data_IF_636995180230
#
_entry.id   IF_636995180230
#
_cell.length_a   1.000
_cell.length_b   1.000
_cell.length_c   1.000
_cell.angle_alpha   90.00
_cell.angle_beta   90.00
_cell.angle_gamma   90.00
#
_symmetry.space_group_name_H-M   'P 1'
#
loop_
_entity.id
_entity.type
_entity.pdbx_description
1 polymer ?
#
# COMPACT_ATOMS: atom_id res chain seq x y z
N UNK A 1 -17.67 134.83 -36.88
CA UNK A 1 -16.34 135.22 -37.49
C UNK A 1 -15.82 133.94 -37.72
N UNK A 2 -15.80 133.15 -38.52
CA UNK A 2 -14.39 132.50 -39.63
C UNK A 2 -13.88 131.66 -38.88
N UNK A 3 -14.31 130.04 -39.23
CA UNK A 3 -13.11 129.02 -39.62
C UNK A 3 -11.71 128.82 -39.46
N UNK A 4 -11.02 128.14 -39.59
CA UNK A 4 -10.97 126.89 -40.16
C UNK A 4 -10.38 126.05 -39.08
N UNK A 5 -11.00 124.46 -39.00
CA UNK A 5 -10.46 123.25 -40.41
C UNK A 5 -9.23 122.35 -40.05
N UNK A 6 -9.42 121.92 -39.80
CA UNK A 6 -7.58 120.79 -39.57
C UNK A 6 -8.49 119.17 -39.59
N UNK A 7 -8.03 118.50 -40.99
CA UNK A 7 -7.96 117.06 -41.18
C UNK A 7 -7.31 116.29 -40.72
N UNK A 8 -6.87 114.97 -39.75
CA UNK A 8 -6.11 114.02 -39.19
C UNK A 8 -6.68 112.95 -39.48
N UNK A 9 -6.32 112.22 -40.76
CA UNK A 9 -6.84 110.63 -40.83
C UNK A 9 -5.69 109.89 -39.91
N UNK A 10 -6.53 108.99 -38.88
CA UNK A 10 -6.05 107.98 -37.87
C UNK A 10 -6.28 106.52 -38.84
N UNK A 11 -5.20 106.21 -39.26
CA UNK A 11 -5.15 104.57 -39.59
C UNK A 11 -6.30 103.65 -38.40
N UNK A 12 -6.76 103.16 -39.27
CA UNK A 12 -7.38 101.90 -38.88
C UNK A 12 -6.56 100.69 -38.40
N UNK A 13 -5.88 100.11 -37.14
CA UNK A 13 -5.60 99.15 -37.36
C UNK A 13 -6.68 97.61 -37.56
N UNK A 14 -5.97 96.94 -37.79
CA UNK A 14 -6.44 95.87 -38.16
C UNK A 14 -6.42 95.12 -37.03
N UNK A 15 -7.30 94.28 -36.08
CA UNK A 15 -6.94 93.48 -34.66
C UNK A 15 -7.01 92.26 -35.53
N UNK A 16 -6.21 91.44 -34.92
CA UNK A 16 -6.11 89.93 -35.85
C UNK A 16 -7.42 89.60 -34.79
N UNK A 17 -7.65 88.07 -35.91
CA UNK A 17 -9.09 87.21 -35.47
C UNK A 17 -9.03 86.70 -34.04
N UNK A 18 -10.11 87.07 -33.55
CA UNK A 18 -10.79 86.03 -32.43
C UNK A 18 -10.62 84.89 -32.45
N UNK A 19 -9.73 83.67 -32.05
CA UNK A 19 -10.02 82.44 -32.33
C UNK A 19 -10.85 82.20 -31.50
N UNK A 20 -11.94 81.35 -32.35
CA UNK A 20 -13.14 81.01 -31.59
C UNK A 20 -12.94 79.56 -31.28
N UNK A 21 -12.40 79.70 -29.67
CA UNK A 21 -12.77 77.80 -28.79
C UNK A 21 -14.17 77.83 -28.72
N UNK A 22 -14.38 76.57 -30.03
CA UNK A 22 -15.28 75.92 -29.70
C UNK A 22 -15.16 74.93 -28.24
N UNK A 23 -16.39 75.53 -27.35
CA UNK A 23 -16.76 75.06 -26.06
C UNK A 23 -17.20 73.42 -26.11
N UNK A 24 -16.15 72.72 -25.94
CA UNK A 24 -15.76 71.41 -25.84
C UNK A 24 -16.62 70.36 -24.52
N UNK A 25 -17.21 71.25 -24.00
CA UNK A 25 -17.66 71.08 -22.41
C UNK A 25 -19.81 70.20 -22.75
N UNK A 26 -20.05 70.83 -24.09
CA UNK A 26 -21.38 69.75 -24.53
C UNK A 26 -21.40 69.07 -24.74
N UNK A 27 -20.08 68.09 -25.83
CA UNK A 27 -20.01 66.91 -25.78
C UNK A 27 -19.71 66.03 -24.62
N UNK A 28 -18.82 66.68 -24.26
CA UNK A 28 -18.06 65.35 -23.26
C UNK A 28 -20.07 64.67 -22.34
N UNK A 29 -20.36 65.69 -21.84
CA UNK A 29 -21.71 65.16 -21.47
C UNK A 29 -22.78 64.10 -22.15
N UNK A 30 -22.85 64.25 -23.11
CA UNK A 30 -23.65 63.41 -23.96
C UNK A 30 -22.64 62.16 -24.47
N UNK A 31 -21.19 62.61 -24.57
CA UNK A 31 -20.83 60.99 -24.68
C UNK A 31 -20.88 59.86 -22.94
N UNK A 32 -21.06 60.91 -21.94
CA UNK A 32 -20.76 60.25 -21.06
C UNK A 32 -22.55 59.67 -20.67
N UNK A 33 -23.34 60.26 -20.61
CA UNK A 33 -24.89 59.61 -21.50
C UNK A 33 -24.87 58.38 -21.84
N UNK A 34 -24.19 58.29 -23.12
CA UNK A 34 -24.29 57.38 -23.78
C UNK A 34 -23.31 56.16 -23.38
N UNK A 35 -22.22 56.60 -22.72
CA UNK A 35 -21.17 55.66 -22.10
C UNK A 35 -22.13 54.87 -20.74
N UNK A 36 -22.87 55.73 -20.10
CA UNK A 36 -23.51 55.12 -18.94
C UNK A 36 -25.38 54.46 -19.49
N UNK A 37 -25.59 54.27 -20.86
CA UNK A 37 -26.92 53.60 -21.06
C UNK A 37 -26.01 52.06 -21.94
N UNK A 38 -24.69 52.64 -22.30
CA UNK A 38 -24.21 50.98 -22.74
C UNK A 38 -23.71 50.29 -21.40
N UNK A 39 -23.23 51.28 -20.31
CA UNK A 39 -23.05 50.23 -19.77
C UNK A 39 -23.88 49.57 -18.82
N UNK A 40 -25.58 50.25 -18.79
CA UNK A 40 -26.33 50.17 -18.15
C UNK A 40 -27.23 48.74 -19.03
N UNK A 41 -27.19 48.86 -20.26
CA UNK A 41 -27.31 47.61 -20.99
C UNK A 41 -26.96 46.54 -20.88
N UNK A 42 -25.08 46.66 -21.13
CA UNK A 42 -24.00 45.33 -20.37
C UNK A 42 -24.58 44.37 -19.24
N UNK A 43 -24.97 45.79 -18.51
CA UNK A 43 -25.01 44.90 -16.87
C UNK A 43 -26.48 44.49 -17.15
N UNK A 44 -27.61 44.82 -17.62
CA UNK A 44 -28.61 44.47 -17.98
C UNK A 44 -28.49 42.95 -18.61
N UNK A 45 -28.18 42.88 -19.44
CA UNK A 45 -27.79 41.72 -20.11
C UNK A 45 -27.04 40.40 -19.70
N UNK A 46 -25.65 41.44 -18.60
CA UNK A 46 -24.94 40.27 -17.49
C UNK A 46 -25.85 39.80 -16.82
N UNK A 47 -26.92 40.57 -16.10
CA UNK A 47 -27.88 40.10 -14.94
C UNK A 47 -28.67 38.78 -15.54
N UNK A 48 -28.91 39.41 -16.67
CA UNK A 48 -30.24 38.09 -17.55
C UNK A 48 -29.73 37.18 -17.75
N UNK A 49 -28.11 37.13 -18.59
CA UNK A 49 -27.31 35.91 -18.50
C UNK A 49 -27.11 35.32 -17.08
N UNK A 50 -27.17 35.54 -16.17
CA UNK A 50 -26.91 35.31 -14.69
C UNK A 50 -27.97 34.54 -13.95
N UNK A 51 -29.12 35.02 -14.58
CA UNK A 51 -30.17 34.60 -13.89
C UNK A 51 -30.74 33.49 -15.07
N UNK A 52 -30.62 33.46 -16.32
CA UNK A 52 -30.87 32.23 -16.95
C UNK A 52 -30.23 31.03 -16.75
N UNK A 53 -28.70 31.29 -16.57
CA UNK A 53 -27.86 30.28 -16.32
C UNK A 53 -28.41 29.65 -14.54
N UNK A 54 -28.53 30.38 -13.75
CA UNK A 54 -29.09 30.09 -12.46
C UNK A 54 -30.24 29.12 -12.90
N UNK A 55 -31.16 29.63 -13.52
CA UNK A 55 -32.65 28.86 -13.75
C UNK A 55 -32.36 27.29 -14.74
N UNK A 56 -31.44 27.19 -15.76
CA UNK A 56 -31.14 26.37 -16.20
C UNK A 56 -30.38 24.91 -15.51
N UNK A 57 -28.96 25.80 -14.35
CA UNK A 57 -28.75 24.83 -13.55
C UNK A 57 -29.39 24.49 -12.22
N UNK A 58 -30.61 25.31 -11.77
CA UNK A 58 -31.58 24.63 -11.10
C UNK A 58 -32.28 23.56 -11.89
N UNK A 59 -33.10 23.93 -12.99
CA UNK A 59 -33.62 22.98 -13.43
C UNK A 59 -33.31 21.89 -13.71
N UNK A 60 -31.85 21.12 -13.97
CA UNK A 60 -31.09 20.33 -14.86
C UNK A 60 -30.67 19.41 -12.71
N UNK A 61 -30.77 20.10 -12.04
CA UNK A 61 -29.97 19.59 -11.08
C UNK A 61 -31.89 19.02 -10.53
N UNK A 62 -32.35 20.01 -10.69
CA UNK A 62 -33.83 19.28 -10.10
C UNK A 62 -34.27 18.22 -10.88
N UNK A 63 -33.73 17.82 -12.03
CA UNK A 63 -34.21 16.59 -13.19
C UNK A 63 -33.39 15.45 -12.95
N UNK A 64 -32.32 15.79 -12.57
CA UNK A 64 -31.19 15.03 -12.13
C UNK A 64 -31.58 13.84 -10.78
N UNK A 65 -32.11 15.01 -9.90
CA UNK A 65 -32.25 14.48 -8.58
C UNK A 65 -33.69 13.32 -8.91
N UNK A 66 -34.87 14.19 -9.40
CA UNK A 66 -35.97 13.30 -9.84
C UNK A 66 -35.25 12.02 -10.63
N UNK A 67 -34.67 11.69 -11.27
CA UNK A 67 -34.35 11.02 -12.44
C UNK A 67 -33.21 9.87 -12.32
N UNK A 68 -32.59 10.31 -11.26
CA UNK A 68 -31.39 9.63 -10.61
C UNK A 68 -31.07 9.48 -9.60
N UNK A 69 -31.20 9.80 -8.63
CA UNK A 69 -30.62 10.05 -7.09
C UNK A 69 -32.65 9.91 -6.16
N UNK A 70 -33.74 10.00 -6.60
CA UNK A 70 -34.57 9.69 -6.26
C UNK A 70 -35.71 8.83 -6.75
N UNK A 71 -35.20 7.80 -7.85
CA UNK A 71 -35.63 6.77 -8.98
C UNK A 71 -35.36 5.44 -8.18
N UNK A 72 -36.47 5.08 -7.13
CA UNK A 72 -36.42 3.50 -6.93
C UNK A 72 -35.76 2.43 -7.80
N UNK A 73 -35.89 2.39 -8.88
CA UNK A 73 -34.90 1.76 -10.31
C UNK A 73 -33.59 1.39 -9.76
N UNK A 74 -32.87 2.58 -9.15
CA UNK A 74 -31.30 2.69 -9.12
C UNK A 74 -31.12 2.34 -7.57
N UNK A 75 -31.97 1.89 -6.62
CA UNK A 75 -32.12 1.49 -5.50
C UNK A 75 -31.35 0.29 -5.54
N UNK A 76 -29.85 0.24 -4.48
CA UNK A 76 -29.09 -1.24 -4.63
C UNK A 76 -30.18 -2.18 -4.21
N UNK A 77 -29.87 -3.14 -5.07
CA UNK A 77 -30.74 -4.57 -4.52
C UNK A 77 -29.89 -5.67 -4.34
N UNK A 78 -28.79 -5.60 -5.21
CA UNK A 78 -27.69 -6.65 -4.75
C UNK A 78 -26.42 -6.06 -4.74
N UNK A 79 -25.63 -6.68 -3.80
CA UNK A 79 -24.23 -6.41 -3.39
C UNK A 79 -23.36 -7.86 -4.24
N UNK A 80 -22.92 -7.77 -4.71
CA UNK A 80 -21.67 -8.62 -4.94
C UNK A 80 -20.24 -8.53 -4.20
N UNK A 81 -19.52 -9.44 -3.72
CA UNK A 81 -18.51 -9.06 -2.89
C UNK A 81 -17.25 -10.65 -2.83
N UNK A 82 -15.96 -10.55 -3.36
CA UNK A 82 -14.85 -11.55 -3.51
C UNK A 82 -14.27 -10.04 -2.43
N UNK A 83 -13.68 -11.02 -1.04
CA UNK A 83 -13.32 -10.28 -0.17
C UNK A 83 -11.67 -11.13 0.46
N UNK A 84 -11.77 -12.34 -0.72
CA UNK A 84 -10.39 -13.01 -0.57
C UNK A 84 -9.94 -13.60 0.91
N UNK A 85 -10.79 -13.22 1.41
CA UNK A 85 -10.68 -14.07 3.44
C UNK A 85 -9.54 -12.59 3.98
N UNK A 86 -10.12 -11.31 3.67
CA UNK A 86 -9.26 -10.91 3.95
C UNK A 86 -10.44 -9.82 5.51
N UNK A 87 -11.77 -10.40 5.03
CA UNK A 87 -12.63 -10.23 6.21
C UNK A 87 -13.90 -11.10 6.05
N UNK A 88 -14.96 -10.71 6.59
CA UNK A 88 -16.27 -10.80 6.74
C UNK A 88 -17.21 -10.00 5.74
N UNK A 89 -18.63 -10.47 5.21
CA UNK A 89 -19.22 -9.59 4.47
C UNK A 89 -19.72 -8.43 5.36
N UNK A 90 -20.05 -9.05 6.89
CA UNK A 90 -20.27 -8.14 7.88
C UNK A 90 -19.47 -7.06 8.41
N UNK A 91 -18.27 -7.39 8.47
CA UNK A 91 -17.12 -6.59 8.44
C UNK A 91 -17.23 -5.54 7.43
N UNK A 92 -17.40 -5.64 6.25
CA UNK A 92 -17.54 -5.05 4.87
C UNK A 92 -18.19 -4.12 5.17
N UNK A 93 -19.89 -4.64 5.72
CA UNK A 93 -20.78 -4.01 5.05
C UNK A 93 -20.56 -2.82 6.45
N UNK A 94 -20.10 -3.29 8.02
CA UNK A 94 -19.74 -1.88 8.69
C UNK A 94 -18.74 -0.98 8.10
N UNK A 95 -17.68 -1.45 7.31
CA UNK A 95 -16.18 -0.43 7.42
C UNK A 95 -17.03 0.84 6.33
N UNK A 96 -17.76 -0.24 5.39
CA UNK A 96 -18.42 0.65 4.32
C UNK A 96 -19.73 1.44 4.44
N UNK A 97 -20.51 1.08 5.58
CA UNK A 97 -21.45 1.71 5.71
C UNK A 97 -23.03 1.36 4.73
N UNK A 98 -22.58 0.54 3.70
CA UNK A 98 -23.51 0.33 2.41
C UNK A 98 -24.34 -0.32 2.79
N UNK A 99 -25.74 -0.19 2.58
CA UNK A 99 -27.36 -0.70 2.86
C UNK A 99 -28.03 -0.90 1.61
N UNK A 100 -28.92 -2.08 1.74
CA UNK A 100 -29.88 -2.62 0.88
C UNK A 100 -31.11 -1.38 0.90
N UNK A 101 -30.96 -1.16 -0.52
CA UNK A 101 -32.02 -0.11 -0.49
C UNK A 101 -31.54 1.38 -0.70
N UNK A 102 -30.00 1.72 -0.48
CA UNK A 102 -29.37 2.56 -0.53
C UNK A 102 -29.65 3.15 -2.65
N UNK A 103 -29.76 4.21 -2.88
CA UNK A 103 -30.03 4.90 -4.44
C UNK A 103 -28.29 4.58 -4.68
N UNK A 104 -27.70 3.66 -5.93
CA UNK A 104 -26.89 3.55 -6.50
C UNK A 104 -25.29 5.39 -6.39
N UNK A 105 -26.23 5.46 -6.69
CA UNK A 105 -25.64 7.10 -6.94
C UNK A 105 -25.39 7.87 -6.11
N UNK A 106 -25.99 7.42 -4.63
CA UNK A 106 -25.68 8.46 -3.52
C UNK A 106 -24.41 7.50 -2.90
N UNK A 107 -24.23 6.51 -3.21
CA UNK A 107 -22.99 6.06 -2.55
C UNK A 107 -21.67 6.39 -2.85
N UNK A 108 -20.66 6.67 -2.08
CA UNK A 108 -19.57 7.15 -2.52
C UNK A 108 -18.49 6.17 -2.46
N UNK A 109 -18.68 5.80 -3.72
CA UNK A 109 -17.60 4.90 -3.90
C UNK A 109 -16.11 5.28 -3.86
N UNK A 110 -15.58 6.92 -3.89
CA UNK A 110 -14.24 7.21 -3.90
C UNK A 110 -13.95 7.14 -2.53
N UNK A 111 -15.01 7.48 -1.32
CA UNK A 111 -14.62 7.35 0.27
C UNK A 111 -14.60 6.11 0.52
N UNK A 112 -15.02 4.69 0.13
CA UNK A 112 -14.89 3.64 0.51
C UNK A 112 -14.45 3.09 -0.31
N UNK A 113 -13.49 3.29 -1.44
CA UNK A 113 -12.42 3.04 -2.19
C UNK A 113 -11.05 3.30 -0.97
N UNK A 114 -11.11 4.58 -0.75
CA UNK A 114 -10.13 4.73 0.13
C UNK A 114 -9.89 4.10 1.72
N UNK A 115 -11.20 4.10 1.74
CA UNK A 115 -11.47 3.41 3.52
C UNK A 115 -10.68 1.92 3.10
N UNK A 116 -11.06 1.26 1.90
CA UNK A 116 -10.34 -0.21 1.74
C UNK A 116 -9.14 0.15 1.67
N UNK A 117 -8.90 0.31 0.78
CA UNK A 117 -6.94 0.66 0.67
C UNK A 117 -6.22 1.15 1.88
N UNK A 118 -7.08 1.83 2.51
CA UNK A 118 -6.35 1.66 4.12
C UNK A 118 -6.17 0.50 4.86
N UNK A 119 -6.85 -0.65 4.82
CA UNK A 119 -6.68 -1.87 5.35
C UNK A 119 -5.22 -2.73 5.28
N UNK A 120 -4.41 -3.16 5.74
CA UNK A 120 -3.08 -3.45 5.28
C UNK A 120 -2.76 -4.43 5.00
N UNK A 121 -4.02 -5.26 4.93
CA UNK A 121 -4.20 -6.50 3.97
C UNK A 121 -4.88 -6.31 2.62
N UNK A 122 -5.10 -5.58 2.53
CA UNK A 122 -5.57 -5.20 1.13
C UNK A 122 -4.26 -4.76 -0.13
N UNK A 123 -4.11 -5.74 -1.09
CA UNK A 123 -3.43 -4.81 -1.56
C UNK A 123 -3.84 -3.97 -3.31
N UNK A 124 -5.15 -4.50 -3.44
CA UNK A 124 -6.05 -3.56 -4.72
C UNK A 124 -7.57 -3.67 -4.37
N UNK A 125 -8.54 -2.53 -4.79
CA UNK A 125 -9.87 -2.53 -4.47
C UNK A 125 -9.97 -2.32 -5.94
N UNK A 126 -11.29 -2.89 -6.11
CA UNK A 126 -12.05 -2.46 -7.37
C UNK A 126 -13.59 -2.63 -7.09
N UNK A 127 -14.09 -1.65 -7.31
CA UNK A 127 -15.82 -1.35 -6.95
C UNK A 127 -16.49 -0.67 -8.38
N UNK A 128 -17.27 -1.52 -8.61
CA UNK A 128 -17.91 -1.22 -9.79
C UNK A 128 -19.54 -1.12 -9.67
N UNK A 129 -20.55 0.26 -10.38
CA UNK A 129 -21.25 0.41 -10.47
C UNK A 129 -22.23 -0.50 -11.62
N UNK A 130 -22.94 -1.55 -11.44
CA UNK A 130 -23.54 -2.32 -12.16
C UNK A 130 -25.04 -2.14 -12.91
N UNK A 131 -25.55 -1.65 -13.38
CA UNK A 131 -26.84 -0.61 -13.35
C UNK A 131 -27.85 -1.65 -13.61
N UNK A 132 -29.10 -2.07 -13.25
CA UNK A 132 -29.96 -0.30 -12.63
C UNK A 132 -29.42 -0.53 -10.63
N UNK A 133 -29.25 -1.23 -10.45
CA UNK A 133 -29.00 -1.30 -8.71
C UNK A 133 -27.97 -2.48 -8.33
N UNK A 134 -27.18 -3.01 -8.74
CA UNK A 134 -25.61 -3.85 -8.28
C UNK A 134 -24.39 -2.94 -8.45
N UNK A 135 -23.88 -3.67 -7.34
CA UNK A 135 -22.48 -3.01 -6.77
C UNK A 135 -21.91 -4.29 -6.57
N UNK A 136 -20.66 -4.15 -7.44
CA UNK A 136 -19.62 -5.30 -7.29
C UNK A 136 -18.31 -4.62 -6.59
N UNK A 137 -17.55 -5.32 -5.27
CA UNK A 137 -16.65 -5.06 -4.92
C UNK A 137 -15.69 -6.10 -4.86
N UNK A 138 -14.31 -6.28 -5.23
CA UNK A 138 -13.55 -7.07 -5.68
C UNK A 138 -12.18 -6.54 -4.80
N UNK A 139 -11.95 -7.28 -3.80
CA UNK A 139 -10.70 -7.09 -2.49
C UNK A 139 -9.68 -7.94 -2.84
N UNK A 140 -8.63 -7.72 -3.23
CA UNK A 140 -7.24 -8.55 -3.63
C UNK A 140 -6.64 -8.64 -2.54
N UNK A 141 -6.17 -9.89 -1.90
CA UNK A 141 -5.19 -9.71 -0.36
C UNK A 141 -3.57 -9.68 -0.82
N UNK A 142 -2.96 -9.10 -0.11
CA UNK A 142 -1.86 -9.03 0.10
C UNK A 142 -1.10 -10.53 0.35
N UNK A 143 -0.37 -11.12 -0.31
CA UNK A 143 0.51 -12.66 -0.22
C UNK A 143 1.43 -12.09 0.70
N UNK A 144 1.24 -12.39 2.22
CA UNK A 144 2.52 -12.42 3.24
C UNK A 144 3.69 -13.93 3.12
N UNK A 145 5.11 -13.15 2.90
CA UNK A 145 6.12 -14.01 2.79
C UNK A 145 7.01 -14.84 3.78
N UNK A 146 6.08 -13.71 5.30
CA UNK A 146 7.18 -14.08 6.40
C UNK A 146 6.59 -13.61 7.68
N UNK A 147 6.58 -13.85 8.90
CA UNK A 147 6.43 -13.19 9.85
C UNK A 147 7.56 -12.15 10.40
N UNK A 148 7.81 -10.89 10.48
CA UNK A 148 8.09 -10.64 10.92
C UNK A 148 8.42 -10.27 12.60
N UNK A 149 9.38 -10.68 13.56
CA UNK A 149 9.15 -10.53 14.69
C UNK A 149 9.93 -9.66 15.54
N UNK A 150 9.32 -8.87 17.05
CA UNK A 150 10.11 -7.47 17.50
C UNK A 150 10.55 -8.41 18.64
N UNK A 151 10.80 -9.67 18.60
CA UNK A 151 12.06 -10.21 19.37
C UNK A 151 13.30 -10.12 18.73
N UNK A 152 14.30 -9.59 19.56
CA UNK A 152 15.40 -9.73 18.24
C UNK A 152 16.45 -11.41 18.55
N UNK A 153 15.71 -12.37 19.96
CA UNK A 153 16.28 -13.60 19.82
C UNK A 153 15.74 -14.45 18.98
N UNK A 154 15.92 -15.70 18.44
CA UNK A 154 15.31 -16.85 17.31
C UNK A 154 14.65 -17.62 18.03
N UNK A 155 14.89 -17.56 19.76
CA UNK A 155 14.00 -18.68 20.55
C UNK A 155 12.91 -17.71 21.14
N UNK A 156 12.29 -17.29 20.24
CA UNK A 156 10.98 -16.88 20.30
C UNK A 156 9.96 -17.40 20.52
N UNK A 157 9.25 -18.01 21.20
CA UNK A 157 8.19 -19.05 20.18
C UNK A 157 7.09 -18.19 19.21
N UNK A 158 7.08 -19.31 18.68
CA UNK A 158 5.45 -18.52 17.34
C UNK A 158 4.61 -17.84 17.99
N UNK A 159 4.13 -16.57 18.24
CA UNK A 159 3.23 -15.81 18.44
C UNK A 159 2.59 -15.08 17.71
N UNK A 160 1.48 -15.16 16.64
CA UNK A 160 0.57 -14.17 15.93
C UNK A 160 0.57 -13.08 16.38
N UNK A 161 0.07 -13.05 17.81
CA UNK A 161 -0.37 -11.96 18.37
C UNK A 161 0.48 -10.50 18.32
N UNK A 162 1.85 -11.25 18.61
CA UNK A 162 2.82 -10.56 19.09
C UNK A 162 3.86 -9.92 17.68
N UNK A 163 3.74 -10.50 16.43
CA UNK A 163 4.46 -10.93 15.21
C UNK A 163 3.38 -9.89 14.11
N UNK A 164 4.25 -9.72 13.20
CA UNK A 164 3.61 -8.50 11.67
C UNK A 164 3.65 -9.68 10.78
N UNK A 165 2.95 -10.02 10.08
CA UNK A 165 3.18 -10.27 8.12
C UNK A 165 4.00 -9.39 7.38
N UNK A 166 5.01 -9.41 6.71
CA UNK A 166 5.57 -8.93 5.63
C UNK A 166 5.23 -9.53 4.38
N UNK A 167 5.23 -8.81 3.42
CA UNK A 167 5.00 -9.11 1.80
C UNK A 167 6.66 -9.12 1.30
N UNK A 168 6.25 -9.38 0.09
CA UNK A 168 7.66 -9.44 -0.87
C UNK A 168 8.33 -7.94 -1.39
N UNK A 169 7.27 -7.39 -0.93
CA UNK A 169 7.73 -5.33 -1.18
C UNK A 169 8.22 -4.90 0.20
N UNK A 170 8.18 -5.52 1.51
CA UNK A 170 8.65 -5.13 2.75
C UNK A 170 7.23 -4.31 3.09
N UNK A 171 6.06 -4.78 2.48
CA UNK A 171 5.01 -3.75 3.67
C UNK A 171 4.61 -5.11 4.56
N UNK A 172 3.92 -4.04 5.51
CA UNK A 172 3.44 -5.00 7.06
C UNK A 172 2.68 -4.26 7.66
N UNK A 173 1.60 -5.95 7.54
CA UNK A 173 0.25 -6.12 7.75
C UNK A 173 0.52 -7.15 8.82
N UNK A 174 -0.95 -6.63 9.14
CA UNK A 174 -1.77 -7.60 10.54
C UNK A 174 -2.91 -8.26 10.37
N UNK A 175 -2.82 -9.78 9.72
CA UNK A 175 -3.97 -10.38 9.76
C UNK A 175 -5.37 -10.38 10.88
N UNK A 176 -6.36 -9.82 9.84
CA UNK A 176 -7.99 -9.72 11.02
C UNK A 176 -8.54 -11.40 10.61
N UNK A 177 -8.00 -12.44 10.14
CA UNK A 177 -7.90 -13.91 10.06
C UNK A 177 -7.14 -14.35 9.93
N UNK A 178 -6.47 -15.15 10.82
CA UNK A 178 -5.39 -16.04 11.10
C UNK A 178 -5.79 -17.45 9.95
N UNK A 179 -5.14 -17.30 9.23
CA UNK A 179 -5.35 -18.58 7.66
C UNK A 179 -4.28 -19.30 8.23
N UNK A 180 -4.59 -20.57 8.28
CA UNK A 180 -3.35 -21.82 8.47
C UNK A 180 -2.43 -21.71 7.65
N UNK A 181 -2.41 -21.17 6.31
CA UNK A 181 -0.81 -20.92 5.69
C UNK A 181 -0.14 -20.09 6.00
N UNK A 182 -0.52 -19.40 6.76
CA UNK A 182 0.47 -18.33 7.90
C UNK A 182 1.11 -19.20 8.94
N UNK A 183 0.90 -20.27 9.41
CA UNK A 183 1.43 -20.78 10.46
C UNK A 183 3.22 -21.51 9.86
N UNK A 184 2.69 -21.82 8.87
CA UNK A 184 4.15 -22.47 7.69
C UNK A 184 5.11 -21.17 6.96
N UNK A 185 4.50 -20.15 7.25
CA UNK A 185 5.50 -18.82 7.19
C UNK A 185 6.92 -18.57 7.53
N UNK A 186 8.02 -18.40 7.45
CA UNK A 186 9.28 -18.40 8.27
C UNK A 186 9.29 -17.02 8.48
N UNK A 187 9.80 -16.81 9.40
CA UNK A 187 10.11 -15.64 10.90
C UNK A 187 11.34 -15.39 10.68
N UNK A 188 11.31 -14.19 10.36
CA UNK A 188 12.48 -12.76 10.46
C UNK A 188 12.83 -12.34 11.98
N UNK A 189 14.02 -12.84 12.34
CA UNK A 189 14.29 -11.76 13.64
C UNK A 189 15.59 -11.04 13.30
N UNK A 190 15.69 -9.72 14.49
CA UNK A 190 16.68 -9.13 14.41
C UNK A 190 16.18 -7.35 13.55
N UNK A 191 14.92 -7.70 13.06
CA UNK A 191 14.38 -6.01 12.84
C UNK A 191 14.99 -5.50 13.91
N UNK A 192 14.85 -3.57 13.71
CA UNK A 192 14.74 -3.20 14.93
C UNK A 192 13.05 -2.65 15.33
N UNK A 193 13.17 -2.65 16.56
CA UNK A 193 11.66 -2.50 16.87
C UNK A 193 10.78 -1.34 16.62
N UNK A 194 11.49 -0.26 16.66
CA UNK A 194 10.96 0.84 16.16
C UNK A 194 10.13 0.92 14.76
N UNK A 195 11.10 0.66 13.90
CA UNK A 195 10.08 0.36 12.70
C UNK A 195 9.64 -0.36 12.35
N UNK A 196 8.99 -1.53 12.80
CA UNK A 196 8.02 -2.27 12.95
C UNK A 196 6.65 -1.40 12.95
N UNK A 197 6.15 -0.35 12.49
CA UNK A 197 4.49 -0.42 12.20
C UNK A 197 3.25 -1.22 11.29
N UNK A 198 2.08 -1.29 11.93
CA UNK A 198 1.60 -2.14 10.66
C UNK A 198 1.33 -0.96 9.71
N UNK A 199 0.50 -1.00 8.49
CA UNK A 199 0.59 -0.55 7.33
C UNK A 199 1.67 0.44 7.05
N UNK A 200 2.77 0.16 7.54
CA UNK A 200 3.92 0.72 6.32
C UNK A 200 4.94 -0.40 5.97
N UNK A 201 5.98 0.48 5.11
CA UNK A 201 6.88 -0.06 4.26
C UNK A 201 8.16 -0.28 5.16
N UNK A 202 8.39 -1.23 5.48
CA UNK A 202 9.82 -1.55 6.37
C UNK A 202 11.20 -1.67 5.26
N UNK A 203 11.65 -0.47 5.33
CA UNK A 203 13.42 -0.28 4.67
C UNK A 203 13.80 -0.37 4.92
N UNK A 204 14.72 -0.87 4.64
CA UNK A 204 16.29 -1.68 5.12
C UNK A 204 16.79 -2.91 4.18
N UNK A 205 18.45 -2.87 3.83
CA UNK A 205 18.98 -3.47 2.94
C UNK A 205 19.07 -4.92 3.69
N UNK A 206 18.88 -4.65 5.07
CA UNK A 206 18.66 -7.03 5.44
C UNK A 206 17.57 -7.28 5.43
N UNK A 207 16.29 -6.59 5.41
CA UNK A 207 15.02 -6.66 4.86
C UNK A 207 15.13 -7.45 3.54
N UNK A 208 15.62 -6.34 2.50
CA UNK A 208 15.50 -6.74 1.34
C UNK A 208 16.15 -7.73 1.00
N UNK A 209 17.65 -7.79 1.24
CA UNK A 209 18.10 -9.55 1.47
C UNK A 209 17.74 -11.00 2.17
N UNK A 210 16.64 -10.30 2.65
CA UNK A 210 16.34 -11.69 4.02
C UNK A 210 15.01 -11.75 2.80
N UNK A 211 14.16 -10.92 2.39
CA UNK A 211 13.07 -11.07 1.22
C UNK A 211 13.84 -11.95 0.32
N UNK A 212 14.29 -11.75 -0.73
CA UNK A 212 15.09 -11.83 -1.55
C UNK A 212 15.56 -13.32 -1.52
N UNK A 213 16.72 -13.28 -0.40
CA UNK A 213 16.53 -14.93 -0.20
C UNK A 213 15.68 -16.13 -0.31
N UNK A 214 14.27 -15.22 0.74
CA UNK A 214 12.98 -16.05 0.53
C UNK A 214 12.63 -16.68 -0.65
N UNK A 215 12.72 -15.57 -1.84
CA UNK A 215 12.04 -15.47 -3.08
C UNK A 215 12.93 -16.27 -3.46
N UNK A 216 13.93 -16.37 -3.97
CA UNK A 216 15.03 -17.45 -4.33
C UNK A 216 14.77 -18.61 -4.23
N UNK A 217 15.09 -19.02 -2.23
CA UNK A 217 14.61 -20.38 -2.02
C UNK A 217 13.22 -20.91 -2.56
N UNK A 218 12.44 -19.96 -2.41
CA UNK A 218 11.17 -20.58 -3.06
C UNK A 218 11.11 -20.98 -4.55
N UNK A 219 11.78 -20.37 -5.47
CA UNK A 219 12.02 -20.67 -6.60
C UNK A 219 13.03 -21.70 -6.69
N UNK A 220 13.83 -22.14 -6.71
CA UNK A 220 14.97 -22.73 -6.75
C UNK A 220 15.05 -24.40 -6.03
N UNK A 221 14.14 -23.83 -4.99
CA UNK A 221 14.72 -25.30 -3.59
C UNK A 221 13.33 -25.85 -3.25
N UNK A 222 12.42 -25.83 -4.24
CA UNK A 222 10.88 -26.18 -3.80
C UNK A 222 10.59 -28.00 -2.97
N UNK A 223 11.44 -28.71 -3.00
CA UNK A 223 11.19 -29.91 -2.09
C UNK A 223 12.78 -29.67 -1.15
N UNK A 224 13.71 -29.73 -0.82
CA UNK A 224 15.16 -30.11 -0.66
C UNK A 224 15.12 -28.72 0.38
N UNK A 225 14.88 -27.34 0.66
CA UNK A 225 15.13 -26.67 1.75
C UNK A 225 13.65 -25.58 1.82
N UNK A 226 13.50 -26.11 3.45
CA UNK A 226 12.14 -25.52 4.22
C UNK A 226 12.91 -24.35 5.09
N UNK A 227 12.78 -23.24 5.15
CA UNK A 227 13.71 -22.16 5.83
C UNK A 227 12.52 -21.49 6.98
N UNK A 228 12.77 -22.14 8.30
CA UNK A 228 12.05 -21.61 9.15
C UNK A 228 11.84 -20.72 10.00
N UNK A 229 13.38 -19.87 9.85
CA UNK A 229 13.14 -18.59 10.58
C UNK A 229 14.89 -18.26 10.19
N UNK A 230 14.79 -16.98 9.93
CA UNK A 230 16.03 -16.14 9.60
C UNK A 230 16.38 -15.16 10.92
N UNK A 231 17.74 -14.84 10.90
CA UNK A 231 17.96 -13.68 11.83
C UNK A 231 19.34 -12.85 11.07
N UNK A 232 18.52 -11.53 11.00
CA UNK A 232 19.18 -10.48 10.24
C UNK A 232 20.17 -9.28 10.68
N UNK A 233 20.00 -9.65 11.86
CA UNK A 233 20.51 -8.99 13.26
C UNK A 233 21.74 -8.54 13.39
N UNK A 234 22.86 -9.29 12.21
CA UNK A 234 24.35 -8.91 12.35
C UNK A 234 24.96 -7.75 10.77
N UNK A 235 23.61 -7.75 9.99
CA UNK A 235 23.47 -6.95 8.79
C UNK A 235 24.45 -7.36 7.87
N UNK A 236 25.82 -7.85 7.95
CA UNK A 236 26.49 -9.13 6.58
C UNK A 236 26.40 -10.41 6.10
N UNK A 237 25.48 -11.06 7.09
CA UNK A 237 25.22 -12.15 7.26
C UNK A 237 23.57 -12.29 7.56
N UNK A 238 23.30 -13.30 7.11
CA UNK A 238 21.72 -14.02 7.11
C UNK A 238 22.18 -15.44 7.89
N UNK A 239 21.38 -15.85 8.98
CA UNK A 239 21.21 -16.90 9.89
C UNK A 239 20.18 -17.66 9.48
N UNK A 240 20.45 -18.34 8.67
CA UNK A 240 18.84 -18.90 8.45
C UNK A 240 18.91 -20.65 9.21
N UNK A 241 17.81 -21.03 9.78
CA UNK A 241 17.34 -22.12 10.84
C UNK A 241 16.71 -23.48 9.42
N UNK A 242 16.70 -23.92 9.43
CA UNK A 242 15.94 -25.05 8.42
C UNK A 242 14.68 -25.97 9.09
N UNK A 243 13.85 -26.21 8.46
CA UNK A 243 13.38 -27.46 9.15
C UNK A 243 13.57 -28.78 10.11
N UNK A 244 14.86 -28.93 9.05
CA UNK A 244 15.77 -30.29 10.23
C UNK A 244 16.74 -29.55 10.95
N UNK A 245 16.16 -28.12 11.04
CA UNK A 245 17.15 -27.18 12.50
C UNK A 245 18.58 -27.69 12.14
N UNK A 246 18.77 -27.60 10.74
CA UNK A 246 20.02 -26.92 10.10
C UNK A 246 20.62 -25.44 9.95
N UNK A 247 21.94 -25.04 10.86
CA UNK A 247 22.19 -23.25 10.79
C UNK A 247 22.57 -23.41 9.44
N UNK A 248 22.12 -22.51 8.45
CA UNK A 248 22.91 -22.03 7.16
C UNK A 248 23.21 -20.57 7.21
N UNK A 249 24.30 -20.48 6.96
CA UNK A 249 24.73 -18.56 6.92
C UNK A 249 24.64 -18.16 5.56
N UNK A 250 24.24 -17.68 4.96
CA UNK A 250 24.19 -16.53 3.55
C UNK A 250 25.23 -15.38 3.87
N UNK A 251 25.69 -14.80 2.77
CA UNK A 251 26.40 -13.44 2.66
C UNK A 251 25.18 -12.79 1.95
N UNK A 252 25.22 -11.49 2.23
CA UNK A 252 24.30 -10.58 1.76
C UNK A 252 24.88 -10.65 0.30
N UNK A 253 23.56 -11.21 -0.39
CA UNK A 253 23.79 -11.36 -2.19
C UNK A 253 24.25 -11.88 -2.80
N UNK A 254 23.93 -12.80 -4.11
CA UNK A 254 24.25 -13.57 -5.06
C UNK A 254 23.97 -15.17 -4.26
N UNK A 255 22.36 -15.22 -3.79
CA UNK A 255 21.81 -15.88 -3.40
C UNK A 255 21.76 -17.08 -3.85
N UNK A 256 20.97 -17.08 -5.73
CA UNK A 256 21.53 -18.02 -6.57
C UNK A 256 22.43 -19.17 -6.29
N UNK A 257 23.68 -18.51 -6.30
CA UNK A 257 25.16 -19.59 -6.02
C UNK A 257 25.11 -20.11 -5.24
N UNK A 258 24.57 -18.98 -3.59
CA UNK A 258 24.65 -19.61 -2.14
C UNK A 258 23.81 -21.21 -2.49
N UNK A 259 22.61 -20.84 -2.83
CA UNK A 259 21.54 -21.83 -2.87
C UNK A 259 21.60 -23.15 -3.61
N UNK A 260 22.37 -23.17 -4.53
CA UNK A 260 23.11 -24.11 -6.24
C UNK A 260 23.84 -24.59 -4.83
N UNK A 261 24.71 -23.96 -4.06
CA UNK A 261 25.52 -25.06 -3.61
C UNK A 261 24.93 -25.42 -2.74
N UNK A 262 24.34 -24.86 -1.50
CA UNK A 262 23.42 -25.89 -0.23
C UNK A 262 22.76 -27.10 -1.16
N UNK A 263 22.10 -26.87 -2.45
CA UNK A 263 21.27 -27.75 -2.76
C UNK A 263 22.09 -29.12 -2.90
N UNK A 264 23.20 -29.23 -4.01
CA UNK A 264 24.09 -29.95 -3.92
C UNK A 264 24.71 -30.53 -2.53
N UNK A 265 24.64 -29.97 -1.67
CA UNK A 265 25.15 -30.67 -0.46
C UNK A 265 24.30 -31.16 0.20
N UNK A 266 22.95 -30.73 -0.11
CA UNK A 266 21.72 -31.34 0.43
C UNK A 266 21.31 -33.13 -0.13
N UNK A 267 21.37 -32.78 -1.45
CA UNK A 267 21.44 -34.35 -2.28
C UNK A 267 22.03 -35.14 -1.86
N UNK A 268 23.71 -34.11 -2.04
CA UNK A 268 25.05 -35.36 -1.20
C UNK A 268 25.13 -35.98 0.25
N UNK A 269 23.77 -35.50 1.38
CA UNK A 269 24.06 -35.73 2.54
C UNK A 269 22.66 -36.78 2.18
N UNK A 270 21.84 -36.51 1.66
CA UNK A 270 20.26 -37.37 1.76
C UNK A 270 21.12 -38.87 1.22
N UNK A 271 22.07 -38.66 0.28
CA UNK A 271 22.63 -40.05 -0.74
C UNK A 271 23.57 -40.91 0.17
N UNK A 272 24.29 -39.70 1.10
CA UNK A 272 25.11 -40.72 2.28
C UNK A 272 24.89 -40.77 3.78
N UNK A 273 23.09 -40.74 4.00
CA UNK A 273 22.59 -41.15 5.10
C UNK A 273 23.11 -39.22 5.99
N UNK A 274 23.59 -38.59 5.66
CA UNK A 274 24.46 -37.57 7.12
C UNK A 274 23.45 -37.06 7.48
N UNK A 275 23.38 -36.33 8.45
CA UNK A 275 22.36 -34.78 8.69
C UNK A 275 23.40 -33.76 9.12
N UNK A 276 23.34 -32.39 8.68
CA UNK A 276 23.65 -31.09 8.50
C UNK A 276 23.20 -30.34 9.51
N UNK A 277 24.63 -30.33 10.81
CA UNK A 277 24.49 -29.19 11.92
C UNK A 277 24.61 -27.92 11.60
N UNK A 278 25.39 -27.67 10.75
CA UNK A 278 25.86 -26.04 10.00
C UNK A 278 26.37 -25.95 9.01
N UNK A 279 26.02 -25.38 8.44
CA UNK A 279 26.87 -24.50 6.95
C UNK A 279 26.94 -23.14 6.86
N UNK A 280 28.31 -23.08 6.59
CA UNK A 280 29.02 -21.81 6.04
C UNK A 280 29.24 -20.96 4.84
N UNK A 281 27.89 -20.53 3.95
CA UNK A 281 28.53 -20.55 2.51
C UNK A 281 28.55 -18.93 2.15
N UNK A 282 29.47 -18.10 2.79
CA UNK A 282 30.29 -16.42 2.97
C UNK A 282 31.15 -17.54 2.43
N UNK A 283 31.80 -17.99 2.00
CA UNK A 283 32.70 -18.28 1.80
C UNK A 283 32.91 -19.29 0.44
N UNK A 284 33.28 -18.19 -0.23
CA UNK A 284 33.45 -18.89 -1.71
C UNK A 284 34.10 -20.33 -2.04
N UNK A 285 35.01 -20.71 -1.52
CA UNK A 285 36.01 -22.12 -2.13
C UNK A 285 35.69 -22.63 -0.20
N UNK A 286 35.52 -24.02 -0.32
CA UNK A 286 35.71 -24.67 0.61
C UNK A 286 34.76 -24.34 2.25
N UNK A 287 33.35 -25.22 1.38
CA UNK A 287 32.28 -24.43 2.37
C UNK A 287 32.23 -25.39 3.51
N UNK A 288 32.67 -24.43 4.26
CA UNK A 288 32.95 -25.23 5.94
C UNK A 288 31.36 -26.03 6.33
N UNK A 289 31.72 -27.53 6.56
CA UNK A 289 30.39 -27.95 6.95
C UNK A 289 30.62 -28.82 8.07
N UNK A 290 29.12 -28.63 9.55
CA UNK A 290 29.66 -29.91 10.39
C UNK A 290 28.48 -30.70 10.12
N UNK A 291 28.95 -31.61 10.12
CA UNK A 291 27.37 -32.62 10.71
C UNK A 291 27.10 -32.81 11.54
N UNK A 292 25.91 -33.51 12.28
CA UNK A 292 25.69 -34.48 13.51
C UNK A 292 26.23 -35.53 14.26
N UNK A 293 26.91 -35.61 14.86
CA UNK A 293 27.37 -36.41 15.36
C UNK A 293 26.30 -37.72 15.59
N UNK A 294 26.51 -38.89 14.71
CA UNK A 294 25.97 -39.84 15.44
C UNK A 294 25.96 -40.42 16.98
N UNK A 295 25.29 -40.25 17.64
CA UNK A 295 25.72 -40.49 18.99
C UNK A 295 26.30 -41.74 19.19
N UNK A 296 27.42 -41.87 20.31
CA UNK A 296 28.17 -43.01 20.22
C UNK A 296 27.57 -44.55 20.85
N UNK A 297 26.83 -45.98 20.49
CA UNK A 297 25.96 -46.65 20.59
C UNK A 297 25.77 -46.95 21.47
N UNK A 298 25.00 -46.96 22.32
CA UNK A 298 25.04 -46.90 23.96
C UNK A 298 25.78 -48.37 24.13
N UNK A 299 26.59 -48.54 25.08
CA UNK A 299 27.22 -49.83 25.42
C UNK A 299 26.34 -51.00 25.42
N UNK A 300 26.64 -51.67 24.67
CA UNK A 300 25.14 -52.99 25.12
C UNK A 300 26.02 -53.24 26.71
N UNK A 301 24.98 -53.67 27.62
CA UNK A 301 25.06 -53.68 28.88
C UNK A 301 25.13 -55.23 29.13
N UNK A 302 25.81 -55.80 28.68
CA UNK A 302 25.82 -57.04 28.99
C UNK A 302 25.49 -58.05 30.54
N UNK A 303 24.54 -58.09 29.91
CA UNK A 303 23.54 -58.86 31.12
C UNK A 303 24.50 -60.05 31.10
N UNK A 304 25.21 -59.99 31.96
CA UNK A 304 25.46 -61.12 32.99
C UNK A 304 24.63 -62.41 33.09
N UNK A 305 25.18 -63.06 32.29
CA UNK A 305 24.74 -64.80 32.48
C UNK A 305 24.92 -65.09 34.14
N UNK A 306 23.81 -64.74 34.84
CA UNK A 306 23.94 -65.26 36.44
C UNK A 306 23.96 -67.12 35.96
N UNK A 307 25.20 -67.66 36.28
CA UNK A 307 25.65 -68.89 36.81
C UNK A 307 24.65 -69.69 37.45
N UNK A 308 23.76 -70.75 37.67
CA UNK A 308 22.80 -71.47 38.21
C UNK A 308 23.93 -71.77 39.94
N UNK A 309 23.81 -71.66 40.39
CA UNK A 309 23.96 -72.56 41.93
C UNK A 309 23.53 -74.18 42.34
N UNK A 310 24.42 -74.84 41.91
CA UNK A 310 23.88 -76.28 42.32
C UNK A 310 23.41 -76.38 43.27
N UNK A 311 22.08 -76.84 43.94
CA UNK A 311 22.09 -77.11 45.33
C UNK A 311 22.64 -78.37 45.65
N UNK A 312 23.36 -78.31 46.54
CA UNK A 312 24.13 -79.51 47.66
C UNK A 312 23.04 -80.57 47.90
N UNK A 313 22.97 -81.91 48.23
CA UNK A 313 21.67 -82.58 48.62
C UNK A 313 22.18 -82.57 49.81
N UNK A 314 21.03 -82.58 51.13
CA UNK A 314 21.26 -82.71 52.72
C UNK A 314 21.10 -84.30 52.68
N UNK A 315 22.31 -85.03 53.51
CA UNK A 315 22.46 -86.34 53.82
C UNK A 315 21.91 -86.45 55.66
N UNK A 316 20.53 -87.51 55.99
CA UNK A 316 20.21 -87.32 57.27
C UNK A 316 20.80 -87.17 58.42
#
# INVERSE_FOLDING_TARGET
MIKPGSTSSATKRRTPNGVHYLNVKMRAKTAHRKRQRLVGQICALALIVAVSCGLIWFGVSKALDKFFFSNPAYNLCELEVELDGIMTREELLAETGIQTGDNIFRIDIAGIDHKLREIPMVADVSIERIMPGRIEINLTRRIPVAWVSKSPDSSAEYDPTSMTLVDDSGFLMKPRLLQQEYHQLPIIYGVKVEKIQEGSLLDGDDLKNALALLREARDQAKSLLVIRSLNISKGYCIDALTDQNARVKFASGDFPTQLMKLQRLLEHCRDTGREIESVNLMVAKNTPVKFVMAAPPEPVSDKQKSIPQKSKPKRN
#
